data_IF_512438188697
#
_entry.id   IF_512438188697
#
_cell.length_a   1.000
_cell.length_b   1.000
_cell.length_c   1.000
_cell.angle_alpha   90.00
_cell.angle_beta   90.00
_cell.angle_gamma   90.00
#
_symmetry.space_group_name_H-M   'P 1'
#
loop_
_entity.id
_entity.type
_entity.pdbx_description
1 polymer ?
#
# COMPACT_ATOMS: atom_id res chain seq x y z
N UNK A 1 49.58 20.73 53.76
CA UNK A 1 49.25 20.16 52.59
C UNK A 1 48.91 18.86 52.84
N UNK A 2 47.59 18.75 51.73
CA UNK A 2 47.16 18.05 50.87
C UNK A 2 45.55 17.23 50.57
N UNK A 3 45.09 18.18 49.46
CA UNK A 3 43.46 17.94 48.96
C UNK A 3 43.25 17.09 49.17
N UNK A 4 41.96 16.50 49.59
CA UNK A 4 40.72 15.63 49.39
C UNK A 4 40.09 15.64 48.22
N UNK A 5 40.23 15.15 46.62
CA UNK A 5 38.90 15.29 45.73
C UNK A 5 37.66 15.09 46.28
N UNK A 6 36.36 15.85 46.28
CA UNK A 6 35.42 15.13 46.27
C UNK A 6 34.99 14.59 44.94
N UNK A 7 34.09 13.43 44.99
CA UNK A 7 33.69 12.72 43.94
C UNK A 7 32.59 13.35 42.85
N UNK A 8 33.29 13.13 41.78
CA UNK A 8 32.35 13.77 40.46
C UNK A 8 30.72 12.37 40.51
N UNK A 9 29.42 12.94 41.03
CA UNK A 9 28.28 12.53 40.67
C UNK A 9 27.84 13.04 40.00
N UNK A 10 27.54 12.65 38.29
CA UNK A 10 26.99 12.89 37.58
C UNK A 10 25.51 12.80 37.66
N UNK A 11 24.57 14.12 37.93
CA UNK A 11 23.17 14.01 38.10
C UNK A 11 22.51 14.07 36.86
N UNK A 12 21.24 13.11 36.10
CA UNK A 12 20.98 13.61 35.09
C UNK A 12 19.55 14.08 35.65
N UNK A 13 18.84 15.46 34.98
CA UNK A 13 17.51 15.67 35.49
C UNK A 13 16.88 14.98 33.94
N UNK A 14 15.65 14.70 34.25
CA UNK A 14 15.01 13.80 33.45
C UNK A 14 13.88 14.72 34.18
N UNK A 15 12.43 15.16 32.68
CA UNK A 15 11.48 15.82 33.14
C UNK A 15 10.64 14.63 32.27
N UNK A 16 9.71 14.00 33.06
CA UNK A 16 8.51 13.11 32.68
C UNK A 16 7.74 13.68 32.55
N UNK A 17 7.15 13.42 31.05
CA UNK A 17 5.31 13.86 31.06
C UNK A 17 4.65 12.75 30.40
N UNK A 18 4.01 11.78 31.39
CA UNK A 18 3.57 10.17 30.82
C UNK A 18 2.25 10.43 30.35
N UNK A 19 1.56 10.01 29.69
CA UNK A 19 0.18 9.43 29.62
C UNK A 19 -0.10 8.23 28.34
N UNK A 20 0.29 7.11 27.71
CA UNK A 20 -1.14 5.84 28.08
C UNK A 20 -1.57 6.58 26.53
N UNK A 21 -0.90 5.18 25.76
CA UNK A 21 -1.95 3.71 26.14
C UNK A 21 -0.70 2.61 25.44
N UNK A 22 -0.17 1.60 26.40
CA UNK A 22 1.08 0.84 26.20
C UNK A 22 0.97 0.25 25.02
N UNK A 23 2.81 0.63 24.73
CA UNK A 23 3.74 -0.04 24.49
C UNK A 23 5.08 0.80 24.39
N UNK A 24 6.08 0.78 25.08
CA UNK A 24 7.43 1.17 25.44
C UNK A 24 6.96 2.85 25.06
N UNK A 25 7.91 3.47 25.88
CA UNK A 25 8.51 4.90 26.28
C UNK A 25 9.81 4.97 25.04
N UNK A 26 9.73 5.83 24.42
CA UNK A 26 10.99 5.70 23.63
C UNK A 26 11.70 7.21 23.50
N UNK A 27 12.93 7.29 24.46
CA UNK A 27 13.51 8.24 24.61
C UNK A 27 13.94 9.10 23.54
N UNK A 28 14.04 10.26 23.10
CA UNK A 28 15.04 11.00 21.78
C UNK A 28 15.93 11.88 22.54
N UNK A 29 17.59 11.02 22.64
CA UNK A 29 18.58 11.93 22.81
C UNK A 29 18.96 12.20 21.13
N UNK A 30 19.64 13.44 21.13
CA UNK A 30 21.15 14.12 20.60
C UNK A 30 21.94 13.44 20.87
N UNK A 31 22.97 13.02 19.77
CA UNK A 31 24.53 12.45 20.02
C UNK A 31 25.13 12.93 19.21
N UNK A 32 26.62 13.80 20.12
CA UNK A 32 27.45 14.31 19.04
C UNK A 32 28.18 13.29 18.84
N UNK A 33 28.65 13.08 17.58
CA UNK A 33 29.51 12.12 17.28
C UNK A 33 31.16 12.84 16.71
N UNK A 34 31.88 12.65 17.45
CA UNK A 34 32.74 13.55 17.74
C UNK A 34 33.65 14.47 18.46
N UNK A 35 33.69 14.47 19.90
CA UNK A 35 34.50 15.05 21.03
C UNK A 35 34.04 14.46 22.08
N UNK A 36 35.27 14.13 22.96
CA UNK A 36 35.06 14.03 24.56
C UNK A 36 35.06 15.07 24.94
N UNK A 37 33.73 16.36 24.95
CA UNK A 37 33.46 17.59 26.02
C UNK A 37 32.34 17.87 26.23
N UNK A 38 31.85 18.52 26.95
CA UNK A 38 30.88 18.15 27.59
C UNK A 38 30.06 19.64 26.90
N UNK A 39 28.82 19.06 26.46
CA UNK A 39 27.60 19.67 25.99
C UNK A 39 26.73 18.71 25.47
N UNK A 40 25.66 18.09 26.03
CA UNK A 40 24.57 17.07 25.38
C UNK A 40 23.60 18.06 25.76
N UNK A 41 22.72 18.90 24.89
CA UNK A 41 21.72 19.57 24.56
C UNK A 41 20.73 18.17 24.08
N UNK A 42 19.66 18.14 25.29
CA UNK A 42 19.03 17.14 24.71
C UNK A 42 17.30 17.75 24.26
N UNK A 43 17.44 18.32 22.86
CA UNK A 43 16.69 18.84 22.16
C UNK A 43 15.07 17.96 22.44
N UNK A 44 14.13 18.00 23.08
CA UNK A 44 13.05 16.59 23.19
C UNK A 44 12.06 17.32 22.46
N UNK A 45 12.07 17.27 20.77
CA UNK A 45 10.71 17.38 20.33
C UNK A 45 9.91 16.06 20.45
N UNK A 46 8.70 16.15 20.81
CA UNK A 46 7.58 14.82 20.92
C UNK A 46 7.41 14.69 19.36
N UNK A 47 8.59 13.29 19.72
CA UNK A 47 8.19 12.61 18.28
C UNK A 47 7.60 11.25 19.00
N UNK A 48 6.69 9.99 18.38
CA UNK A 48 6.65 8.97 19.18
C UNK A 48 6.93 8.10 17.93
N UNK A 49 8.10 7.50 18.31
CA UNK A 49 8.43 6.44 17.57
C UNK A 49 7.83 5.32 18.00
N UNK A 50 7.47 4.02 17.06
CA UNK A 50 6.78 3.00 17.42
C UNK A 50 7.87 1.70 16.98
N UNK A 51 7.95 0.79 18.00
CA UNK A 51 9.22 0.09 17.08
C UNK A 51 8.26 -1.33 16.38
N UNK A 52 8.07 -1.69 15.49
CA UNK A 52 7.58 -2.82 14.72
C UNK A 52 6.23 -2.84 14.84
N UNK A 53 5.48 -3.14 13.94
CA UNK A 53 3.99 -3.31 13.66
C UNK A 53 3.62 -3.04 12.52
N UNK A 54 2.58 -3.58 12.32
CA UNK A 54 1.55 -3.04 11.35
C UNK A 54 0.91 -1.97 11.56
N UNK A 55 0.61 -0.53 10.67
CA UNK A 55 0.41 0.25 10.96
C UNK A 55 -0.87 0.63 10.23
N UNK A 56 -1.91 1.20 10.92
CA UNK A 56 -3.44 1.62 10.64
C UNK A 56 -3.02 2.49 8.97
N UNK A 57 -3.20 1.81 8.39
CA UNK A 57 -3.40 2.70 6.48
C UNK A 57 -2.12 2.68 6.14
N UNK A 58 -1.38 1.63 6.68
CA UNK A 58 -0.17 1.28 6.10
C UNK A 58 0.27 0.32 5.17
N UNK A 59 0.11 0.01 3.99
CA UNK A 59 -0.12 -1.96 3.76
C UNK A 59 1.25 -2.04 2.94
N UNK A 60 2.34 -2.75 4.33
CA UNK A 60 3.34 -2.87 4.36
C UNK A 60 3.97 -3.42 5.52
N UNK A 61 4.90 -4.34 5.41
CA UNK A 61 5.60 -5.00 6.77
C UNK A 61 7.02 -3.38 6.90
N UNK A 62 6.29 -3.08 8.03
CA UNK A 62 7.55 -1.85 8.44
C UNK A 62 9.09 -2.35 8.75
N UNK A 63 9.66 -2.69 8.25
CA UNK A 63 11.24 -3.22 8.64
C UNK A 63 12.01 -2.06 9.24
N UNK A 64 12.12 -1.77 10.94
CA UNK A 64 12.84 -0.95 11.38
C UNK A 64 12.46 0.47 11.92
N UNK A 65 12.74 1.20 12.33
CA UNK A 65 12.77 2.40 13.35
C UNK A 65 11.78 3.25 12.45
N UNK A 66 10.69 3.71 12.86
CA UNK A 66 9.68 4.45 12.20
C UNK A 66 9.14 6.05 13.38
N UNK A 67 9.27 7.07 12.75
CA UNK A 67 9.22 8.25 13.06
C UNK A 67 7.36 8.72 12.74
N UNK A 68 6.90 8.99 13.90
CA UNK A 68 5.06 9.67 13.85
C UNK A 68 5.53 11.52 13.72
N UNK A 69 5.93 12.10 12.55
CA UNK A 69 6.62 13.15 12.84
C UNK A 69 5.02 14.43 13.21
N UNK A 70 5.20 15.14 13.64
CA UNK A 70 4.16 16.10 14.08
C UNK A 70 5.13 17.90 14.23
N UNK A 71 5.25 18.37 13.31
CA UNK A 71 6.31 20.31 13.03
C UNK A 71 4.98 21.01 14.53
N UNK A 72 6.57 21.10 15.69
CA UNK A 72 6.08 22.19 16.37
C UNK A 72 4.81 22.91 16.43
N UNK A 73 4.03 23.40 17.22
CA UNK A 73 3.39 24.41 17.48
C UNK A 73 3.44 26.35 17.37
N UNK A 74 4.94 25.67 18.06
CA UNK A 74 5.52 27.34 17.97
C UNK A 74 7.41 26.87 17.63
N UNK A 75 8.12 28.10 16.92
CA UNK A 75 9.48 27.51 17.39
C UNK A 75 10.29 27.71 18.73
N UNK A 76 9.84 26.37 19.62
CA UNK A 76 10.50 26.47 20.90
C UNK A 76 10.97 24.74 20.81
N UNK A 77 11.37 24.31 19.86
CA UNK A 77 12.36 23.93 19.91
C UNK A 77 14.10 24.49 19.32
N UNK A 78 15.27 24.29 19.75
CA UNK A 78 16.42 25.05 19.01
C UNK A 78 16.18 26.16 18.31
N UNK A 79 16.38 27.45 18.19
CA UNK A 79 16.18 28.34 17.25
C UNK A 79 16.69 27.48 15.60
N UNK A 80 15.45 27.42 14.85
CA UNK A 80 15.97 26.95 13.48
C UNK A 80 17.40 27.27 12.68
N UNK A 81 17.82 28.51 13.65
CA UNK A 81 19.45 28.45 13.09
C UNK A 81 20.93 27.51 13.90
N UNK A 82 19.97 26.55 15.20
CA UNK A 82 21.20 25.96 15.60
C UNK A 82 20.47 24.85 15.12
N UNK A 83 19.33 24.28 14.64
CA UNK A 83 19.46 23.21 13.44
C UNK A 83 19.98 22.94 12.52
N UNK A 84 20.27 24.56 11.83
CA UNK A 84 21.24 24.55 10.70
C UNK A 84 22.33 24.51 11.12
N UNK A 85 22.98 25.09 11.83
CA UNK A 85 24.66 24.91 12.64
C UNK A 85 24.71 23.50 12.56
N UNK A 86 23.42 23.06 13.55
CA UNK A 86 24.31 21.61 13.50
C UNK A 86 24.38 20.46 12.60
N UNK A 87 22.79 20.90 11.38
CA UNK A 87 22.72 20.13 10.11
C UNK A 87 24.92 20.41 9.12
N UNK A 88 24.93 21.87 9.39
CA UNK A 88 26.12 22.07 8.28
C UNK A 88 27.51 21.88 8.62
N UNK A 89 27.54 21.43 10.25
CA UNK A 89 28.46 20.60 11.04
C UNK A 89 28.34 19.27 10.87
N UNK A 90 27.85 18.55 9.87
CA UNK A 90 27.79 17.54 9.48
C UNK A 90 26.97 16.19 9.99
N UNK A 91 26.44 16.70 11.57
CA UNK A 91 25.75 16.13 12.74
C UNK A 91 24.12 15.34 11.52
N UNK A 92 23.55 14.46 12.71
CA UNK A 92 22.60 13.79 11.98
C UNK A 92 21.82 12.64 13.53
N UNK A 93 20.46 12.91 12.83
CA UNK A 93 19.52 12.71 13.90
C UNK A 93 19.46 10.85 13.94
N UNK A 94 19.49 10.12 15.34
CA UNK A 94 19.43 9.03 15.07
C UNK A 94 18.47 8.42 16.33
N UNK A 95 17.58 7.22 16.18
CA UNK A 95 16.85 6.60 17.11
C UNK A 95 17.97 6.23 18.47
N UNK A 96 18.03 6.81 20.14
CA UNK A 96 18.57 5.56 20.80
C UNK A 96 18.31 4.91 21.39
N UNK A 97 18.44 3.65 21.51
CA UNK A 97 17.40 2.79 22.29
C UNK A 97 17.99 2.71 23.28
N UNK A 98 17.36 1.91 24.08
CA UNK A 98 17.12 1.49 25.86
C UNK A 98 18.99 0.77 25.88
N UNK A 99 19.31 0.33 25.23
CA UNK A 99 20.52 -0.67 24.73
C UNK A 99 21.61 -0.08 24.18
N UNK A 100 21.40 1.18 23.89
CA UNK A 100 22.58 2.81 23.38
C UNK A 100 22.62 2.26 22.31
N UNK A 101 22.45 2.00 21.19
CA UNK A 101 22.43 1.46 20.07
C UNK A 101 22.02 2.89 19.27
N UNK A 102 22.67 3.27 18.50
CA UNK A 102 22.10 4.29 17.32
C UNK A 102 21.32 3.84 16.17
N UNK A 103 19.94 3.97 15.91
CA UNK A 103 19.50 3.48 14.86
C UNK A 103 19.49 4.00 13.64
N UNK A 104 19.42 4.40 12.14
CA UNK A 104 19.13 5.58 11.56
C UNK A 104 17.32 5.59 11.40
N UNK A 105 16.96 6.58 11.63
CA UNK A 105 15.34 6.80 11.16
C UNK A 105 15.07 5.89 9.60
N UNK A 106 14.32 5.21 9.60
CA UNK A 106 14.47 4.64 8.03
C UNK A 106 12.94 4.95 7.49
N UNK A 107 11.96 5.40 8.71
CA UNK A 107 10.79 5.44 8.15
C UNK A 107 10.37 6.90 8.84
N UNK A 108 8.79 7.76 8.42
CA UNK A 108 7.96 8.95 8.83
C UNK A 108 6.54 8.67 8.17
N UNK A 109 6.03 8.28 9.40
CA UNK A 109 4.77 9.16 8.45
C UNK A 109 4.22 10.55 9.24
N UNK A 110 3.07 11.40 8.15
CA UNK A 110 3.17 12.73 8.22
C UNK A 110 1.52 12.45 8.66
N UNK A 111 1.25 13.00 9.59
CA UNK A 111 -0.51 12.75 9.76
C UNK A 111 -1.44 13.96 9.25
N UNK A 112 -2.54 13.20 8.84
CA UNK A 112 -3.02 14.18 8.12
C UNK A 112 -3.72 15.69 8.55
N UNK A 113 -3.67 16.19 9.60
CA UNK A 113 -3.50 17.14 10.49
C UNK A 113 -2.29 18.35 10.54
N UNK A 114 -1.03 17.83 9.78
CA UNK A 114 0.10 18.45 9.83
C UNK A 114 -0.46 19.49 9.02
N UNK A 115 0.44 20.74 9.74
CA UNK A 115 0.40 22.26 9.27
C UNK A 115 1.06 22.38 8.12
N UNK A 116 1.05 23.17 7.48
CA UNK A 116 1.59 23.09 6.10
C UNK A 116 3.37 23.46 6.36
N UNK A 117 3.88 22.97 6.18
CA UNK A 117 5.53 23.33 6.29
C UNK A 117 6.13 24.36 5.12
N UNK A 118 7.10 25.18 5.65
CA UNK A 118 7.50 25.58 4.38
C UNK A 118 8.44 25.16 3.84
N UNK A 119 9.05 25.17 2.61
CA UNK A 119 9.96 24.96 1.87
C UNK A 119 11.07 24.04 1.98
N UNK A 120 11.98 25.06 3.11
CA UNK A 120 13.08 25.30 3.93
C UNK A 120 12.71 24.02 5.03
N UNK A 121 11.71 24.30 5.55
CA UNK A 121 11.47 23.23 6.49
C UNK A 121 11.10 21.66 5.96
N UNK A 122 10.87 21.92 4.67
CA UNK A 122 11.01 20.18 4.20
C UNK A 122 12.42 19.82 4.05
N UNK A 123 13.04 21.25 3.15
CA UNK A 123 14.61 20.47 3.01
C UNK A 123 15.26 19.76 3.95
N UNK A 124 15.27 20.95 4.95
CA UNK A 124 16.20 20.40 6.34
C UNK A 124 15.74 19.14 6.88
N UNK A 125 14.49 19.08 6.67
CA UNK A 125 13.79 17.11 7.38
C UNK A 125 14.33 16.67 6.30
N UNK A 126 14.16 16.19 4.78
CA UNK A 126 14.71 15.34 4.20
C UNK A 126 15.93 15.10 4.16
N UNK A 127 16.93 16.32 4.69
CA UNK A 127 18.20 16.71 5.02
C UNK A 127 18.57 15.64 6.12
N UNK A 128 18.40 16.08 7.05
CA UNK A 128 18.26 15.46 9.04
C UNK A 128 17.94 13.78 9.04
N UNK A 129 17.06 13.24 7.84
CA UNK A 129 16.55 11.94 7.34
C UNK A 129 17.37 10.96 6.06
N UNK A 130 18.15 10.96 6.10
CA UNK A 130 18.82 10.83 4.45
C UNK A 130 18.79 8.68 4.15
N UNK A 131 18.48 8.11 5.34
CA UNK A 131 18.25 6.99 5.56
C UNK A 131 16.90 6.46 4.99
N UNK A 132 15.52 7.43 4.77
CA UNK A 132 14.61 6.74 4.83
C UNK A 132 14.55 6.02 3.72
N UNK A 133 13.80 4.63 4.14
CA UNK A 133 13.32 3.69 3.01
C UNK A 133 11.80 3.71 2.50
N UNK A 134 10.83 4.45 3.73
CA UNK A 134 9.34 4.57 3.70
C UNK A 134 9.34 6.01 3.88
N UNK A 135 8.20 6.42 3.46
CA UNK A 135 7.64 8.46 3.31
C UNK A 135 6.41 8.18 3.14
N UNK A 136 5.50 8.42 4.01
CA UNK A 136 4.09 8.79 4.05
C UNK A 136 3.89 9.61 4.29
N UNK A 137 3.47 10.49 3.43
CA UNK A 137 2.88 12.29 3.34
C UNK A 137 1.26 12.09 2.41
N UNK A 138 0.96 10.97 3.14
CA UNK A 138 -0.67 11.61 2.85
C UNK A 138 -1.29 12.53 3.32
N UNK A 139 -2.16 12.97 3.09
CA UNK A 139 -2.49 14.48 3.20
C UNK A 139 -1.62 15.85 3.19
N UNK A 140 -0.55 15.62 3.26
CA UNK A 140 -0.04 16.72 3.61
C UNK A 140 0.41 17.69 2.51
N UNK A 141 0.24 19.21 2.88
CA UNK A 141 0.02 20.26 2.09
C UNK A 141 2.11 20.17 1.61
N UNK A 142 2.20 19.51 0.65
CA UNK A 142 3.37 19.65 -0.05
C UNK A 142 3.40 20.08 -1.62
N UNK A 143 4.06 20.85 -2.16
CA UNK A 143 3.91 21.14 -3.51
C UNK A 143 4.74 20.28 -4.64
N UNK A 144 4.72 20.67 -6.00
CA UNK A 144 5.29 20.06 -6.88
C UNK A 144 7.11 20.19 -6.43
N UNK A 145 6.80 21.72 -6.53
CA UNK A 145 8.45 22.02 -6.10
C UNK A 145 9.19 21.46 -4.94
N UNK A 146 8.55 21.49 -3.78
CA UNK A 146 9.12 20.72 -2.83
C UNK A 146 8.89 19.48 -2.82
N UNK A 147 8.38 18.42 -3.57
CA UNK A 147 8.91 17.06 -4.11
C UNK A 147 10.75 17.17 -4.29
N UNK A 148 11.35 18.09 -5.05
CA UNK A 148 12.48 18.09 -5.31
C UNK A 148 13.63 17.56 -3.83
N UNK A 149 13.34 17.94 -2.58
CA UNK A 149 13.35 17.39 -1.25
C UNK A 149 13.99 16.12 -1.36
N UNK A 150 13.02 15.22 -2.10
CA UNK A 150 12.78 14.15 -1.52
C UNK A 150 14.06 13.19 -2.53
N UNK A 151 14.32 13.97 -3.68
CA UNK A 151 15.21 13.28 -4.70
C UNK A 151 16.23 12.32 -4.07
N UNK A 152 16.69 12.94 -3.13
CA UNK A 152 18.23 12.71 -2.16
C UNK A 152 18.13 11.44 -1.41
N UNK A 153 16.66 11.09 -1.34
CA UNK A 153 16.48 9.77 -0.63
C UNK A 153 16.91 8.71 -1.44
N UNK A 154 18.22 8.31 -1.25
CA UNK A 154 18.82 7.20 -2.36
C UNK A 154 18.14 5.12 -1.73
N UNK A 155 17.27 5.86 -0.77
CA UNK A 155 17.19 4.53 0.00
C UNK A 155 15.75 4.39 0.29
N UNK A 156 14.88 5.21 -0.25
CA UNK A 156 13.74 5.44 -0.69
C UNK A 156 13.43 4.23 -1.24
N UNK A 157 12.13 3.34 -0.64
CA UNK A 157 11.52 2.06 -1.10
C UNK A 157 9.85 2.75 -1.26
N UNK A 158 9.36 3.30 -0.39
CA UNK A 158 8.05 3.27 -0.29
C UNK A 158 7.61 5.16 0.12
N UNK A 159 6.52 5.53 -0.88
CA UNK A 159 6.36 6.68 -1.01
C UNK A 159 4.98 6.93 -1.21
N UNK A 160 4.15 7.06 0.15
CA UNK A 160 2.61 7.54 -0.56
C UNK A 160 2.07 9.11 -0.48
N UNK A 161 2.09 10.04 -1.53
CA UNK A 161 1.69 10.79 -1.98
C UNK A 161 0.56 10.96 -2.29
N UNK A 162 -0.84 10.04 -1.69
CA UNK A 162 -2.15 10.27 -1.87
C UNK A 162 -2.90 11.06 -1.11
N UNK A 163 -3.68 11.78 -1.59
CA UNK A 163 -4.52 12.93 -1.36
C UNK A 163 -3.52 14.26 -1.27
N UNK A 164 -2.79 14.34 -1.83
CA UNK A 164 -1.87 15.31 -1.95
C UNK A 164 -1.75 16.53 -3.47
N UNK A 165 -1.50 17.32 -3.26
CA UNK A 165 -1.75 18.50 -4.64
C UNK A 165 -0.55 18.12 -5.71
N UNK A 166 0.12 17.50 -5.30
CA UNK A 166 1.29 16.70 -6.56
C UNK A 166 0.46 16.57 -7.66
N UNK A 167 1.14 17.38 -9.25
CA UNK A 167 1.33 16.40 -10.14
C UNK A 167 1.99 16.34 -10.74
N UNK A 168 2.04 15.75 -12.52
CA UNK A 168 2.58 15.06 -13.22
C UNK A 168 4.08 16.26 -13.27
N UNK A 169 4.13 17.22 -12.72
CA UNK A 169 5.09 18.38 -12.76
C UNK A 169 5.98 18.49 -11.87
N UNK A 170 5.27 17.35 -10.59
CA UNK A 170 6.26 17.12 -9.51
C UNK A 170 7.09 15.98 -9.09
N UNK A 171 6.60 14.91 -10.33
CA UNK A 171 6.79 13.43 -10.42
C UNK A 171 8.29 13.60 -11.25
N UNK A 172 8.40 14.31 -11.98
CA UNK A 172 9.88 14.84 -12.81
C UNK A 172 10.77 14.63 -11.55
N UNK A 173 10.63 15.23 -10.54
CA UNK A 173 11.60 14.75 -9.69
C UNK A 173 12.02 13.93 -8.63
N UNK A 174 11.15 12.45 -8.80
CA UNK A 174 11.08 11.30 -8.35
C UNK A 174 11.78 10.20 -9.06
N UNK A 175 11.95 10.55 -10.94
CA UNK A 175 12.33 9.87 -11.87
C UNK A 175 13.62 9.39 -11.54
N UNK A 176 14.78 9.95 -10.44
CA UNK A 176 15.83 9.42 -10.64
C UNK A 176 15.96 8.49 -8.74
N UNK A 177 15.13 8.08 -8.62
CA UNK A 177 15.12 7.32 -6.91
C UNK A 177 15.11 5.75 -7.12
N UNK A 178 16.52 5.31 -6.84
CA UNK A 178 16.78 4.05 -7.63
C UNK A 178 16.34 3.23 -7.29
N UNK A 179 15.62 2.82 -6.11
CA UNK A 179 15.60 1.98 -5.01
C UNK A 179 13.80 1.86 -5.10
N UNK A 180 13.26 3.35 -5.34
CA UNK A 180 11.80 3.29 -4.98
C UNK A 180 10.86 2.15 -5.29
N UNK A 181 9.38 1.66 -5.16
CA UNK A 181 8.95 0.12 -5.00
C UNK A 181 7.64 0.34 -5.14
N UNK A 182 7.30 1.37 -4.17
CA UNK A 182 6.08 1.49 -3.87
C UNK A 182 5.73 2.82 -4.24
N UNK A 183 5.28 3.30 -4.81
CA UNK A 183 4.37 4.85 -4.91
C UNK A 183 2.99 4.52 -5.32
N UNK A 184 2.77 5.25 -3.83
CA UNK A 184 0.53 5.92 -4.28
C UNK A 184 1.20 7.30 -4.30
N UNK A 185 -0.31 7.74 -5.14
CA UNK A 185 -0.74 8.95 -5.74
C UNK A 185 -2.08 9.04 -5.90
N UNK A 186 -2.63 10.36 -5.53
CA UNK A 186 -4.13 11.01 -6.37
C UNK A 186 -4.30 10.92 -7.48
N UNK A 187 -3.60 11.54 -8.26
CA UNK A 187 -3.95 11.22 -9.53
C UNK A 187 -2.58 11.16 -10.37
N UNK A 188 -2.60 10.88 -11.69
CA UNK A 188 -1.53 10.38 -12.93
C UNK A 188 -2.29 10.40 -13.87
N UNK A 189 -1.40 11.78 -14.47
CA UNK A 189 -2.02 12.07 -15.98
C UNK A 189 -1.02 11.92 -16.50
N UNK A 190 -0.73 12.18 -18.54
CA UNK A 190 0.12 11.31 -18.84
C UNK A 190 1.38 11.76 -18.66
N UNK A 191 1.73 13.12 -18.35
CA UNK A 191 2.90 13.60 -17.65
C UNK A 191 3.32 13.09 -16.61
N UNK A 192 3.05 12.85 -15.68
CA UNK A 192 3.21 11.71 -14.34
C UNK A 192 3.76 10.32 -14.56
N UNK A 193 2.47 10.15 -15.91
CA UNK A 193 3.20 8.64 -15.73
C UNK A 193 4.58 8.47 -16.64
N UNK A 194 4.58 9.54 -17.65
CA UNK A 194 6.05 9.52 -18.50
C UNK A 194 7.05 9.75 -17.05
N UNK A 195 7.30 10.51 -16.47
CA UNK A 195 7.73 10.89 -15.28
C UNK A 195 7.62 9.44 -14.14
N UNK A 196 6.68 8.69 -13.90
CA UNK A 196 7.00 7.79 -13.36
C UNK A 196 7.78 6.28 -13.99
N UNK A 197 7.11 6.29 -15.27
CA UNK A 197 8.19 5.66 -15.95
C UNK A 197 9.65 5.14 -16.01
N UNK A 198 10.44 6.57 -15.32
CA UNK A 198 11.41 6.50 -15.45
C UNK A 198 11.99 5.99 -14.14
N UNK A 199 10.99 5.38 -13.07
CA UNK A 199 11.43 4.35 -12.12
C UNK A 199 11.56 3.60 -12.46
N UNK A 200 12.79 3.08 -13.08
CA UNK A 200 13.01 1.64 -13.55
C UNK A 200 13.02 0.64 -12.31
N UNK A 201 12.99 0.81 -11.01
CA UNK A 201 12.79 -0.17 -9.73
C UNK A 201 11.43 -0.53 -9.52
N UNK A 202 10.35 0.19 -9.95
CA UNK A 202 8.95 0.56 -9.71
C UNK A 202 8.30 -0.75 -9.44
N UNK A 203 7.78 -1.24 -8.40
CA UNK A 203 6.88 -3.02 -8.23
C UNK A 203 5.71 -2.61 -8.41
N UNK A 204 4.89 -1.43 -7.37
CA UNK A 204 3.82 -1.20 -7.10
C UNK A 204 3.64 0.31 -7.38
N UNK A 205 2.39 0.35 -8.20
CA UNK A 205 1.56 1.77 -8.33
C UNK A 205 0.33 1.75 -7.89
N UNK A 206 -0.22 2.99 -7.18
CA UNK A 206 -1.69 2.52 -6.85
C UNK A 206 -2.02 4.39 -7.33
N UNK A 207 -3.08 5.05 -8.03
CA UNK A 207 -3.79 5.77 -7.98
C UNK A 207 -4.78 6.18 -8.88
N UNK A 208 -5.28 7.31 -8.95
CA UNK A 208 -6.30 7.81 -10.22
C UNK A 208 -5.39 7.74 -11.34
N UNK A 209 -5.85 6.94 -12.24
CA UNK A 209 -5.19 7.01 -13.64
C UNK A 209 -6.29 7.41 -14.42
N UNK A 210 -6.07 7.72 -15.83
CA UNK A 210 -6.80 8.23 -17.20
C UNK A 210 -5.93 6.93 -18.27
N UNK A 211 -6.93 6.91 -19.68
CA UNK A 211 -6.74 6.52 -20.59
C UNK A 211 -5.43 7.05 -21.41
N UNK A 212 -5.11 8.27 -21.25
CA UNK A 212 -3.44 8.51 -21.30
C UNK A 212 -2.44 8.15 -20.58
N UNK A 213 -2.65 7.65 -19.15
CA UNK A 213 -1.55 7.56 -18.34
C UNK A 213 -0.88 6.14 -18.96
N UNK A 214 -1.89 5.18 -18.83
CA UNK A 214 -1.70 3.84 -19.35
C UNK A 214 -0.53 3.44 -20.58
N UNK A 215 -0.30 3.92 -21.50
CA UNK A 215 0.70 3.86 -22.38
C UNK A 215 1.88 4.19 -21.57
N UNK A 216 2.65 5.10 -21.21
CA UNK A 216 3.65 5.08 -20.38
C UNK A 216 4.26 4.24 -19.54
N UNK A 217 3.20 3.83 -18.70
CA UNK A 217 3.31 3.25 -17.30
C UNK A 217 3.22 1.29 -17.85
N UNK A 218 3.19 0.98 -19.42
CA UNK A 218 3.64 -0.51 -19.75
C UNK A 218 5.15 -0.60 -19.98
N UNK A 219 5.77 0.64 -19.96
CA UNK A 219 7.50 1.06 -20.18
C UNK A 219 8.22 0.01 -18.78
N UNK A 220 7.24 0.27 -17.90
CA UNK A 220 7.93 -0.06 -16.40
C UNK A 220 8.58 -1.51 -16.11
N UNK A 221 10.06 -1.92 -16.27
CA UNK A 221 9.73 -3.23 -16.96
C UNK A 221 9.66 -4.75 -15.42
N UNK A 222 9.71 -3.72 -14.43
CA UNK A 222 9.27 -4.45 -12.97
C UNK A 222 8.03 -4.37 -11.99
N UNK A 223 7.08 -3.41 -13.14
CA UNK A 223 5.85 -2.80 -12.40
C UNK A 223 4.78 -4.70 -12.27
N UNK A 224 4.65 -5.31 -10.65
CA UNK A 224 3.67 -6.17 -10.80
C UNK A 224 2.64 -6.02 -10.10
N UNK A 225 1.78 -4.53 -9.43
CA UNK A 225 0.95 -4.29 -9.34
C UNK A 225 0.40 -3.16 -9.44
N UNK A 226 -0.61 -3.02 -9.61
CA UNK A 226 -1.39 -2.07 -10.30
C UNK A 226 -2.80 -1.92 -9.75
N UNK A 227 -2.91 -0.88 -8.65
CA UNK A 227 -4.18 -0.23 -8.26
C UNK A 227 -4.50 0.96 -8.74
N UNK A 228 -5.71 0.94 -9.42
CA UNK A 228 -6.24 2.17 -10.40
C UNK A 228 -7.12 1.74 -9.69
N UNK A 229 -7.75 3.49 -8.73
CA UNK A 229 -9.16 3.98 -8.12
C UNK A 229 -9.27 4.83 -8.61
N UNK A 230 -10.65 5.19 -9.57
CA UNK A 230 -10.91 6.82 -9.91
C UNK A 230 -11.76 7.19 -9.24
N UNK A 231 -11.77 8.44 -9.06
CA UNK A 231 -12.32 9.44 -7.84
C UNK A 231 -13.96 8.96 -8.45
N UNK A 232 -14.95 9.27 -8.03
CA UNK A 232 -16.21 9.13 -7.98
C UNK A 232 -17.02 10.63 -9.34
N UNK A 233 -16.15 11.58 -9.02
CA UNK A 233 -16.12 13.07 -9.17
C UNK A 233 -15.05 12.95 -10.62
N UNK A 234 -13.91 12.52 -10.61
CA UNK A 234 -12.70 12.37 -12.07
C UNK A 234 -13.74 12.69 -13.56
N UNK A 235 -13.31 13.39 -14.20
CA UNK A 235 -14.06 13.58 -16.00
C UNK A 235 -13.39 12.23 -16.55
N UNK A 236 -11.85 12.26 -16.31
CA UNK A 236 -10.94 11.54 -16.98
C UNK A 236 -10.83 10.20 -16.25
N UNK A 237 -11.65 8.88 -16.83
CA UNK A 237 -11.26 7.51 -16.12
C UNK A 237 -10.93 7.35 -16.93
N UNK A 238 -10.10 5.94 -16.38
CA UNK A 238 -9.64 4.68 -17.18
C UNK A 238 -11.36 3.94 -17.34
N UNK A 239 -10.76 3.96 -19.00
CA UNK A 239 -11.68 3.01 -19.78
C UNK A 239 -11.70 2.12 -20.65
N UNK A 240 -12.08 1.36 -21.36
CA UNK A 240 -11.82 0.40 -22.24
C UNK A 240 -10.31 0.82 -22.87
N UNK A 241 -10.58 1.85 -23.51
CA UNK A 241 -9.79 2.64 -24.47
C UNK A 241 -8.02 2.64 -24.04
N UNK A 242 -7.73 2.80 -22.25
CA UNK A 242 -6.72 2.80 -21.88
C UNK A 242 -6.31 1.74 -21.35
N UNK A 243 -6.86 0.51 -21.54
CA UNK A 243 -6.77 -0.63 -21.43
C UNK A 243 -6.25 -1.70 -22.76
N UNK A 244 -6.32 -0.95 -23.61
CA UNK A 244 -6.16 -1.28 -25.23
C UNK A 244 -4.90 -1.80 -24.81
N UNK A 245 -3.59 -0.97 -24.48
CA UNK A 245 -2.42 -1.03 -23.83
C UNK A 245 -1.87 -2.39 -22.95
N UNK A 246 -2.53 -2.59 -22.17
CA UNK A 246 -2.20 -3.14 -21.29
C UNK A 246 -1.46 -5.03 -21.46
N UNK A 247 -1.69 -5.47 -22.43
CA UNK A 247 -0.90 -6.49 -22.87
C UNK A 247 0.15 -6.31 -23.24
N UNK A 248 0.78 -5.41 -23.07
CA UNK A 248 2.12 -4.31 -22.99
C UNK A 248 3.20 -4.63 -21.61
N UNK A 249 2.25 -4.81 -20.42
CA UNK A 249 3.08 -5.16 -19.14
C UNK A 249 3.43 -6.52 -19.22
N UNK A 250 4.75 -6.89 -19.09
CA UNK A 250 5.77 -7.88 -19.09
C UNK A 250 5.80 -8.57 -17.10
N UNK A 251 5.77 -7.77 -16.73
CA UNK A 251 5.60 -8.16 -15.26
C UNK A 251 4.89 -7.80 -14.29
N UNK A 252 3.76 -7.46 -15.01
CA UNK A 252 2.09 -7.44 -13.88
C UNK A 252 1.73 -9.04 -13.73
N UNK A 253 1.35 -8.87 -12.47
CA UNK A 253 0.93 -10.49 -11.64
C UNK A 253 -0.77 -9.54 -11.14
N UNK A 254 -0.89 -8.16 -10.72
CA UNK A 254 -2.27 -8.13 -9.94
C UNK A 254 -2.78 -6.79 -10.51
N UNK A 255 -3.94 -6.70 -11.04
CA UNK A 255 -4.42 -5.12 -11.41
C UNK A 255 -5.86 -5.06 -10.23
N UNK A 256 -5.89 -4.22 -9.84
CA UNK A 256 -7.11 -3.84 -9.12
C UNK A 256 -8.03 -2.33 -9.74
N UNK A 257 -9.15 -2.42 -9.62
CA UNK A 257 -9.57 -1.48 -11.39
C UNK A 257 -11.01 -1.14 -10.27
N UNK A 258 -11.17 0.19 -9.24
CA UNK A 258 -12.04 0.10 -9.05
C UNK A 258 -12.95 1.70 -9.43
N UNK A 259 -14.38 1.81 -9.49
CA UNK A 259 -14.73 2.91 -9.64
C UNK A 259 -14.23 3.09 -11.51
N UNK A 260 -13.54 2.52 -11.94
CA UNK A 260 -13.54 2.70 -13.75
C UNK A 260 -14.43 2.41 -14.74
N UNK A 261 -14.34 2.79 -15.54
CA UNK A 261 -15.14 2.75 -16.70
C UNK A 261 -15.32 1.40 -17.89
N UNK A 262 -14.65 0.61 -17.15
CA UNK A 262 -14.19 -0.91 -18.09
C UNK A 262 -15.65 -1.59 -18.26
N UNK A 263 -15.87 -1.87 -18.93
CA UNK A 263 -16.79 -3.20 -20.15
C UNK A 263 -16.26 -4.73 -19.91
N UNK A 264 -16.97 -5.58 -20.67
CA UNK A 264 -16.40 -6.64 -20.77
C UNK A 264 -15.19 -6.47 -22.41
N UNK A 265 -15.47 -5.67 -22.89
CA UNK A 265 -13.81 -5.30 -23.35
C UNK A 265 -12.69 -4.83 -23.20
N UNK A 266 -12.54 -4.54 -21.93
CA UNK A 266 -11.58 -4.04 -21.13
C UNK A 266 -10.78 -5.37 -20.47
N UNK A 267 -11.87 -6.25 -19.89
CA UNK A 267 -12.06 -7.53 -19.48
C UNK A 267 -11.14 -8.49 -20.44
N UNK A 268 -11.75 -8.25 -21.42
CA UNK A 268 -10.78 -9.05 -23.00
C UNK A 268 -9.63 -8.54 -23.40
N UNK A 269 -9.29 -7.10 -22.93
CA UNK A 269 -7.97 -6.38 -23.13
C UNK A 269 -7.07 -7.15 -22.13
N UNK A 270 -7.42 -7.42 -20.46
CA UNK A 270 -7.14 -7.91 -19.39
C UNK A 270 -6.18 -9.49 -19.99
N UNK A 271 -7.09 -10.36 -20.20
CA UNK A 271 -6.79 -11.48 -20.64
C UNK A 271 -5.66 -11.36 -21.94
N UNK A 272 -5.06 -10.35 -22.14
CA UNK A 272 -3.66 -10.13 -23.19
C UNK A 272 -2.59 -10.24 -21.96
N UNK A 273 -2.73 -9.69 -20.84
CA UNK A 273 -1.34 -9.88 -19.99
C UNK A 273 -1.03 -10.93 -19.61
N UNK A 274 0.26 -11.31 -19.89
CA UNK A 274 0.42 -12.55 -19.78
C UNK A 274 1.22 -13.19 -17.98
N UNK A 275 1.13 -12.91 -18.01
CA UNK A 275 1.74 -12.81 -16.21
C UNK A 275 0.76 -12.51 -15.07
N UNK A 276 -0.73 -12.43 -15.66
CA UNK A 276 -1.77 -12.07 -14.64
C UNK A 276 -1.98 -13.23 -13.96
N UNK A 277 -1.95 -12.95 -12.50
CA UNK A 277 -2.37 -13.79 -11.14
C UNK A 277 -3.56 -13.44 -10.61
N UNK A 278 -3.58 -12.61 -10.77
CA UNK A 278 -5.21 -11.84 -9.78
C UNK A 278 -5.64 -10.70 -10.53
N UNK A 279 -7.30 -10.69 -10.33
CA UNK A 279 -7.68 -9.53 -10.91
C UNK A 279 -9.03 -9.05 -10.04
N UNK A 280 -9.12 -7.99 -9.86
CA UNK A 280 -9.99 -6.96 -8.51
C UNK A 280 -11.32 -6.44 -9.22
N UNK A 281 -12.29 -6.70 -9.82
CA UNK A 281 -12.65 -5.08 -10.55
C UNK A 281 -14.19 -5.09 -9.92
N UNK A 282 -14.11 -3.89 -9.37
CA UNK A 282 -15.43 -2.75 -8.67
C UNK A 282 -16.09 -1.87 -9.80
N UNK A 283 -16.49 -2.83 -10.60
CA UNK A 283 -17.09 -1.48 -11.57
C UNK A 283 -18.38 -2.28 -12.07
N UNK A 284 -19.79 -1.80 -11.67
CA UNK A 284 -20.98 -2.28 -12.41
C UNK A 284 -21.53 -2.17 -14.06
N UNK A 285 -20.61 -2.69 -14.68
CA UNK A 285 -20.74 -2.67 -16.36
C UNK A 285 -20.44 -4.06 -16.29
N UNK A 286 -19.75 -5.16 -16.00
CA UNK A 286 -19.76 -6.11 -16.48
C UNK A 286 -21.11 -6.98 -16.53
N UNK A 287 -20.57 -8.22 -17.45
CA UNK A 287 -21.71 -9.36 -18.04
C UNK A 287 -21.40 -10.55 -18.02
N UNK A 288 -22.39 -11.47 -18.03
CA UNK A 288 -21.50 -12.70 -18.14
C UNK A 288 -20.68 -13.19 -19.65
N UNK A 289 -20.46 -11.93 -20.47
CA UNK A 289 -19.82 -12.19 -21.18
C UNK A 289 -18.23 -11.84 -20.97
N UNK A 290 -18.58 -11.30 -20.35
CA UNK A 290 -16.62 -11.16 -19.29
C UNK A 290 -16.68 -12.65 -18.81
N UNK A 291 -17.39 -12.91 -17.80
CA UNK A 291 -17.48 -14.55 -18.03
C UNK A 291 -16.38 -15.49 -18.68
N UNK A 292 -17.17 -15.45 -19.93
CA UNK A 292 -16.88 -16.20 -21.53
C UNK A 292 -15.50 -16.30 -21.62
N UNK A 293 -15.30 -14.60 -21.68
CA UNK A 293 -13.78 -14.13 -22.34
C UNK A 293 -13.11 -14.95 -21.48
N UNK A 294 -12.90 -14.83 -20.03
CA UNK A 294 -11.83 -15.34 -18.96
C UNK A 294 -12.34 -16.85 -19.15
N UNK A 295 -13.03 -17.73 -19.60
CA UNK A 295 -13.54 -19.05 -19.78
C UNK A 295 -12.61 -19.26 -20.76
N UNK A 296 -12.62 -18.73 -22.26
CA UNK A 296 -12.43 -18.98 -23.43
C UNK A 296 -10.53 -18.41 -23.74
N UNK A 297 -10.19 -17.38 -22.35
CA UNK A 297 -8.45 -17.60 -22.85
C UNK A 297 -8.18 -18.25 -22.68
N UNK A 298 -7.00 -18.74 -23.22
CA UNK A 298 -5.69 -19.08 -22.38
C UNK A 298 -4.77 -18.78 -21.39
N UNK A 299 -4.83 -16.94 -21.66
CA UNK A 299 -4.05 -16.23 -21.01
C UNK A 299 -4.26 -16.54 -19.50
N UNK A 300 -6.02 -16.55 -19.27
CA UNK A 300 -6.40 -16.05 -18.02
C UNK A 300 -6.63 -17.45 -17.38
N UNK A 301 -6.08 -18.67 -17.65
CA UNK A 301 -5.82 -19.72 -16.82
C UNK A 301 -5.03 -19.83 -16.15
N UNK A 302 -3.77 -18.93 -15.88
CA UNK A 302 -3.13 -18.45 -14.91
C UNK A 302 -3.79 -17.71 -13.52
N UNK A 303 -4.84 -17.39 -14.33
CA UNK A 303 -5.63 -16.69 -12.83
C UNK A 303 -5.67 -17.63 -11.48
N UNK A 304 -5.20 -17.00 -10.46
CA UNK A 304 -5.43 -17.69 -8.66
C UNK A 304 -6.53 -17.19 -8.23
N UNK A 305 -6.75 -15.51 -8.28
CA UNK A 305 -7.56 -14.79 -7.68
C UNK A 305 -8.81 -14.01 -8.68
N UNK A 306 -9.74 -14.01 -8.34
CA UNK A 306 -11.31 -13.07 -9.12
C UNK A 306 -11.64 -12.46 -8.08
N UNK A 307 -11.23 -11.24 -7.86
CA UNK A 307 -12.40 -10.53 -7.28
C UNK A 307 -13.91 -9.59 -7.99
N UNK A 308 -14.52 -9.56 -7.88
CA UNK A 308 -15.74 -9.14 -8.57
C UNK A 308 -16.95 -8.50 -7.70
N UNK A 309 -16.81 -7.08 -7.14
CA UNK A 309 -17.88 -6.78 -6.24
C UNK A 309 -18.54 -5.82 -7.29
N UNK A 310 -20.06 -6.15 -6.94
CA UNK A 310 -21.38 -5.00 -7.17
C UNK A 310 -21.44 -5.06 -8.20
N UNK A 311 -21.86 -6.62 -8.96
CA UNK A 311 -21.84 -6.40 -10.41
C UNK A 311 -23.64 -7.03 -9.87
N UNK A 312 -24.40 -6.08 -10.81
CA UNK A 312 -25.86 -6.69 -11.30
C UNK A 312 -26.31 -7.80 -12.66
N UNK A 313 -25.52 -7.63 -13.48
CA UNK A 313 -25.38 -8.48 -14.74
C UNK A 313 -24.84 -9.52 -15.19
N UNK A 314 -23.99 -9.79 -13.91
CA UNK A 314 -23.57 -11.23 -14.14
C UNK A 314 -24.59 -11.85 -13.21
N UNK A 315 -24.79 -13.25 -13.59
CA UNK A 315 -25.73 -14.25 -13.28
C UNK A 315 -24.97 -15.64 -13.07
N UNK A 316 -25.71 -16.26 -12.58
CA UNK A 316 -25.42 -18.25 -12.27
C UNK A 316 -24.97 -18.58 -13.58
N UNK A 317 -25.33 -18.03 -15.21
CA UNK A 317 -25.20 -18.39 -15.76
C UNK A 317 -23.26 -17.99 -16.22
N UNK A 318 -23.38 -17.01 -16.20
CA UNK A 318 -21.84 -16.50 -15.91
C UNK A 318 -20.73 -17.54 -14.71
N UNK A 319 -21.17 -17.77 -13.96
CA UNK A 319 -20.34 -18.89 -13.19
C UNK A 319 -20.34 -20.10 -13.81
N UNK A 320 -21.06 -20.11 -14.06
CA UNK A 320 -21.55 -21.83 -15.03
C UNK A 320 -20.51 -21.76 -16.27
N UNK A 321 -20.12 -20.74 -17.10
CA UNK A 321 -19.08 -20.93 -18.19
C UNK A 321 -17.73 -20.27 -17.52
N UNK A 322 -17.44 -19.94 -16.39
CA UNK A 322 -16.00 -19.77 -15.44
C UNK A 322 -15.80 -21.55 -14.61
N UNK A 323 -16.78 -21.82 -14.01
CA UNK A 323 -16.62 -23.10 -13.16
C UNK A 323 -16.57 -24.23 -14.59
N UNK A 324 -16.99 -23.75 -15.40
CA UNK A 324 -16.77 -24.83 -16.77
C UNK A 324 -15.50 -25.19 -17.61
N UNK A 325 -14.67 -24.30 -17.51
CA UNK A 325 -13.43 -23.79 -18.41
C UNK A 325 -11.93 -23.97 -17.19
N UNK A 326 -11.26 -24.22 -18.19
CA UNK A 326 -9.98 -24.78 -17.39
C UNK A 326 -9.39 -23.79 -16.74
N UNK A 327 -10.11 -22.54 -16.31
CA UNK A 327 -10.11 -21.39 -15.25
C UNK A 327 -10.04 -22.10 -13.69
N UNK A 328 -11.05 -23.40 -13.91
CA UNK A 328 -11.27 -23.63 -12.63
C UNK A 328 -10.75 -24.38 -11.78
N UNK A 329 -9.67 -25.03 -12.92
CA UNK A 329 -8.32 -25.52 -12.23
C UNK A 329 -7.50 -25.16 -11.15
N UNK A 330 -7.41 -23.88 -11.75
CA UNK A 330 -6.30 -23.16 -11.27
C UNK A 330 -6.71 -22.05 -10.01
N UNK A 331 -8.25 -21.71 -10.25
CA UNK A 331 -8.45 -20.48 -8.99
C UNK A 331 -8.47 -21.09 -7.70
N UNK A 332 -7.97 -20.33 -6.88
CA UNK A 332 -8.05 -20.24 -5.35
C UNK A 332 -8.49 -19.39 -5.08
N UNK A 333 -8.94 -17.97 -4.73
CA UNK A 333 -9.49 -17.21 -4.54
C UNK A 333 -10.72 -16.90 -5.66
N UNK A 334 -12.00 -16.73 -5.20
CA UNK A 334 -13.67 -15.97 -5.77
C UNK A 334 -14.28 -15.09 -5.04
N UNK A 335 -14.16 -14.14 -5.18
CA UNK A 335 -15.13 -12.98 -4.38
C UNK A 335 -16.14 -12.32 -5.64
N UNK A 336 -17.47 -12.40 -4.92
CA UNK A 336 -18.55 -12.41 -5.36
C UNK A 336 -19.64 -11.46 -4.77
N UNK A 337 -18.71 -10.80 -3.73
CA UNK A 337 -19.39 -9.51 -3.29
C UNK A 337 -20.57 -8.95 -3.52
N UNK A 338 -21.64 -8.68 -3.30
CA UNK A 338 -23.09 -7.82 -3.55
C UNK A 338 -23.20 -7.95 -5.33
N UNK A 339 -23.80 -9.02 -5.44
CA UNK A 339 -24.09 -9.43 -6.64
C UNK A 339 -25.35 -10.31 -6.26
N UNK A 340 -26.26 -9.68 -6.35
CA UNK A 340 -27.68 -10.15 -6.29
C UNK A 340 -28.36 -10.98 -7.20
N UNK A 341 -27.45 -11.18 -8.43
CA UNK A 341 -28.07 -12.42 -9.09
C UNK A 341 -27.49 -13.91 -9.21
N UNK A 342 -26.48 -13.80 -8.50
CA UNK A 342 -25.46 -14.92 -8.30
C UNK A 342 -26.47 -15.67 -6.67
N UNK A 343 -27.45 -17.24 -7.13
CA UNK A 343 -28.37 -17.45 -6.37
C UNK A 343 -27.70 -18.87 -5.94
N UNK A 344 -28.94 -19.67 -5.61
CA UNK A 344 -28.83 -21.09 -4.96
C UNK A 344 -28.32 -21.81 -6.36
N UNK A 345 -29.08 -21.26 -7.34
CA UNK A 345 -28.48 -21.85 -9.01
C UNK A 345 -26.89 -21.85 -9.16
N UNK A 346 -26.22 -21.22 -8.34
CA UNK A 346 -24.69 -21.12 -9.09
C UNK A 346 -24.38 -22.22 -8.24
N UNK A 347 -25.05 -22.76 -7.09
CA UNK A 347 -23.78 -24.04 -6.06
C UNK A 347 -23.26 -25.05 -6.73
N UNK A 348 -23.80 -25.69 -7.78
CA UNK A 348 -23.61 -26.64 -8.43
C UNK A 348 -22.07 -26.82 -9.40
N UNK A 349 -21.96 -25.28 -9.66
CA UNK A 349 -21.12 -24.83 -10.42
C UNK A 349 -19.86 -24.22 -9.55
N UNK A 350 -20.50 -23.48 -8.65
CA UNK A 350 -19.14 -22.99 -7.85
C UNK A 350 -18.59 -24.71 -6.89
N UNK A 351 -19.54 -25.33 -6.82
CA UNK A 351 -18.58 -27.22 -6.34
C UNK A 351 -17.81 -27.40 -7.30
N UNK A 352 -17.35 -27.10 -8.91
CA UNK A 352 -16.54 -27.60 -9.43
C UNK A 352 -15.24 -26.58 -9.60
N UNK A 353 -15.22 -25.72 -8.64
CA UNK A 353 -13.89 -24.91 -8.32
C UNK A 353 -13.18 -25.47 -7.02
N UNK A 354 -12.67 -26.77 -7.76
CA UNK A 354 -12.14 -28.22 -6.30
C UNK A 354 -10.82 -26.91 -5.53
N UNK A 355 -9.84 -26.19 -5.99
CA UNK A 355 -8.76 -25.78 -5.95
C UNK A 355 -8.77 -24.32 -4.99
N UNK A 356 -10.18 -24.05 -4.58
CA UNK A 356 -10.51 -22.88 -4.23
C UNK A 356 -10.79 -22.77 -2.70
N UNK A 357 -9.69 -22.18 -2.31
CA UNK A 357 -9.30 -21.55 -0.88
C UNK A 357 -10.30 -20.68 -0.10
N UNK A 358 -10.69 -19.82 -0.78
CA UNK A 358 -11.53 -18.80 -0.34
C UNK A 358 -12.39 -18.20 -1.35
N UNK A 359 -13.94 -18.25 -1.02
CA UNK A 359 -14.80 -18.10 -1.49
C UNK A 359 -15.48 -17.08 -0.53
N UNK A 360 -15.89 -15.71 -1.32
CA UNK A 360 -17.18 -14.66 -0.81
C UNK A 360 -18.23 -14.44 -1.60
N UNK A 361 -19.35 -14.47 -0.71
CA UNK A 361 -20.57 -14.46 -1.39
C UNK A 361 -21.36 -13.49 -0.73
N UNK A 362 -20.77 -12.67 0.22
CA UNK A 362 -21.96 -11.53 0.62
C UNK A 362 -22.66 -10.77 0.09
N UNK A 363 -24.09 -10.47 0.46
CA UNK A 363 -24.78 -9.41 -0.79
C UNK A 363 -24.84 -10.12 -1.62
N UNK A 364 -25.22 -11.65 -1.85
CA UNK A 364 -25.65 -12.13 -3.02
C UNK A 364 -27.24 -12.89 -2.99
N UNK A 365 -27.71 -13.47 -3.43
CA UNK A 365 -28.42 -14.18 -3.86
C UNK A 365 -29.01 -15.69 -3.19
N UNK A 366 -27.74 -15.95 -2.84
CA UNK A 366 -27.73 -17.19 -1.89
C UNK A 366 -28.18 -17.01 -0.75
N UNK A 367 -29.07 -18.36 -0.85
CA UNK A 367 -29.33 -18.18 0.81
C UNK A 367 -29.19 -18.85 1.70
N UNK A 368 -29.15 -18.86 2.87
CA UNK A 368 -28.80 -19.56 4.14
C UNK A 368 -28.99 -20.81 3.95
N UNK A 369 -29.83 -21.88 3.18
CA UNK A 369 -30.02 -22.93 2.80
C UNK A 369 -28.71 -23.22 1.83
N UNK A 370 -28.42 -22.31 0.89
CA UNK A 370 -27.85 -22.66 -0.34
C UNK A 370 -26.37 -22.61 0.08
N UNK A 371 -25.68 -21.33 1.27
CA UNK A 371 -24.29 -21.26 2.16
C UNK A 371 -24.46 -22.46 2.82
N UNK A 372 -25.05 -23.56 3.34
CA UNK A 372 -25.16 -24.85 4.18
C UNK A 372 -24.46 -25.87 2.83
N UNK A 373 -25.14 -25.89 1.58
CA UNK A 373 -25.04 -26.89 0.45
C UNK A 373 -23.69 -26.21 0.32
N UNK A 374 -23.01 -25.02 0.13
CA UNK A 374 -21.46 -24.75 -0.33
C UNK A 374 -20.89 -25.49 0.33
N UNK A 375 -20.96 -25.80 2.05
CA UNK A 375 -19.92 -26.28 2.91
C UNK A 375 -20.16 -27.73 2.51
N UNK A 376 -21.14 -28.27 1.95
CA UNK A 376 -21.01 -29.99 1.58
C UNK A 376 -20.54 -29.76 0.20
N UNK A 377 -20.32 -29.21 -0.99
CA UNK A 377 -19.57 -29.35 -1.80
C UNK A 377 -18.43 -28.56 -2.33
N UNK A 378 -17.57 -27.87 -1.07
CA UNK A 378 -16.29 -27.33 -0.73
C UNK A 378 -16.22 -27.13 0.43
N UNK A 379 -16.03 -28.50 0.98
CA UNK A 379 -15.50 -28.39 2.25
C UNK A 379 -14.05 -27.95 2.69
N UNK A 380 -13.31 -27.70 1.54
CA UNK A 380 -12.18 -27.41 1.92
C UNK A 380 -11.94 -25.84 2.01
N UNK A 381 -12.79 -25.16 1.77
CA UNK A 381 -12.98 -23.59 1.39
C UNK A 381 -13.23 -22.86 2.52
N UNK A 382 -12.68 -21.91 2.73
CA UNK A 382 -13.25 -20.80 3.43
C UNK A 382 -14.09 -19.73 3.20
N UNK A 383 -15.44 -19.92 3.42
CA UNK A 383 -17.01 -19.23 2.63
C UNK A 383 -17.20 -17.77 3.90
N UNK A 384 -17.08 -17.18 3.27
CA UNK A 384 -17.31 -15.44 3.83
C UNK A 384 -18.68 -15.02 3.20
N UNK A 385 -19.55 -15.14 4.04
CA UNK A 385 -21.29 -14.49 3.96
C UNK A 385 -21.33 -13.93 5.15
N UNK A 386 -21.96 -12.57 5.01
CA UNK A 386 -22.91 -11.64 5.42
C UNK A 386 -22.49 -10.01 5.51
N UNK A 387 -23.15 -9.30 6.13
CA UNK A 387 -23.18 -7.55 6.01
C UNK A 387 -22.03 -7.12 7.22
N UNK A 388 -21.12 -8.21 7.98
CA UNK A 388 -20.16 -7.60 8.83
C UNK A 388 -19.07 -9.15 9.38
N UNK A 389 -18.27 -9.05 8.30
CA UNK A 389 -16.76 -9.74 8.47
C UNK A 389 -16.90 -11.38 9.42
N UNK A 390 -18.01 -11.71 8.55
CA UNK A 390 -18.52 -13.26 9.44
C UNK A 390 -17.69 -13.95 8.59
N UNK A 391 -16.33 -14.79 8.53
CA UNK A 391 -15.71 -15.53 8.08
C UNK A 391 -15.76 -16.76 8.89
N UNK A 392 -16.83 -18.09 8.00
CA UNK A 392 -16.56 -18.81 8.31
C UNK A 392 -16.26 -20.21 7.90
N UNK A 393 -15.22 -20.60 8.34
CA UNK A 393 -14.28 -21.40 7.73
C UNK A 393 -15.49 -23.10 7.68
N UNK A 394 -16.09 -23.35 6.32
CA UNK A 394 -16.84 -24.62 6.60
C UNK A 394 -16.26 -26.32 6.36
N UNK A 395 -15.02 -26.32 6.93
CA UNK A 395 -14.24 -27.52 7.28
C UNK A 395 -12.84 -27.11 8.27
N UNK A 396 -12.33 -28.21 8.52
CA UNK A 396 -10.93 -28.71 9.35
C UNK A 396 -9.80 -27.96 8.27
N UNK A 397 -8.98 -26.79 8.96
CA UNK A 397 -8.02 -26.28 8.13
C UNK A 397 -6.80 -27.56 7.37
N UNK A 398 -6.63 -27.18 6.22
CA UNK A 398 -5.61 -28.20 5.52
C UNK A 398 -4.48 -28.10 6.40
N UNK A 399 -3.76 -29.73 6.86
CA UNK A 399 -2.87 -29.83 7.37
C UNK A 399 -1.87 -28.80 6.85
N UNK A 400 -0.92 -27.95 7.43
CA UNK A 400 0.26 -27.61 7.60
C UNK A 400 1.33 -28.33 6.16
N UNK A 401 1.08 -28.14 4.66
CA UNK A 401 2.31 -28.57 4.03
C UNK A 401 3.31 -27.32 4.66
N UNK A 402 4.09 -27.31 5.35
CA UNK A 402 5.28 -27.16 5.66
C UNK A 402 5.58 -26.08 4.11
N UNK A 403 5.91 -24.86 4.33
CA UNK A 403 6.16 -23.19 3.41
C UNK A 403 5.58 -23.17 2.25
N UNK A 404 4.64 -22.96 2.20
CA UNK A 404 3.69 -21.67 0.98
C UNK A 404 3.21 -21.00 1.78
N UNK A 405 4.00 -19.56 1.52
CA UNK A 405 3.38 -18.58 1.99
C UNK A 405 1.84 -17.84 1.51
N UNK A 406 1.06 -17.93 2.21
CA UNK A 406 -0.17 -17.41 2.11
C UNK A 406 -0.60 -16.04 1.92
N UNK A 407 -0.80 -16.83 0.56
CA UNK A 407 -1.30 -15.48 -0.47
C UNK A 407 -3.10 -15.18 0.10
N UNK A 408 -3.04 -15.07 1.30
CA UNK A 408 -4.09 -14.28 1.47
C UNK A 408 -4.22 -12.27 1.42
N UNK A 409 -4.96 -11.96 0.61
CA UNK A 409 -4.54 -10.85 0.21
C UNK A 409 -5.37 -9.64 1.57
N UNK A 410 -4.36 -9.45 2.07
CA UNK A 410 -4.26 -8.69 3.43
C UNK A 410 -5.25 -6.97 3.09
N UNK A 411 -6.28 -6.98 2.05
CA UNK A 411 -6.90 -6.08 1.08
C UNK A 411 -8.13 -6.09 1.78
N UNK A 412 -8.64 -5.23 2.63
CA UNK A 412 -9.85 -5.37 3.01
C UNK A 412 -10.12 -3.80 3.71
N UNK A 413 -10.09 -2.92 2.41
CA UNK A 413 -9.95 -1.37 3.11
C UNK A 413 -11.13 -1.00 3.24
N UNK A 414 -11.54 -0.05 4.24
CA UNK A 414 -12.57 0.30 4.76
C UNK A 414 -13.14 1.63 3.85
#
# INVERSE_FOLDING_TARGET
MRNHRPSRRRGWIACSLSLALGQGTIWFGLWEVGRQEAGVQLILTRVAAVRGGEWPGFMGEIRGPFIYYRPPVSILGPDVSELEDWCDAGKRLFLLTEDNRFLPIVGVHFPPDIRPMTDYQWALFFWCFPRLETVDLKFADISDGQLRHLAGLRHLRELDLSWTRITGEGLRHLGRLPKLRKLSLQHVDEKGARAIAELAGLQELSGDLEDTSMGPLTELPHLEFLHVANLPWGERRLSDAGLQCVGAFRALKWITLEHTDVSDLGVKYLTSVPGLEGCEIICGRLTDESMRTLAESQTARRLKSLTLVGMDRITDRGIGMLAGSPIAEGLESLSLGQMDKITDEAIPHLGKLRNLEYLAVHNTGISRQGIRRLGAVLPRTTVSFGDELGMIQLGPPPALRSERRAIAPKWVIW
#
